data_IF_836227598758
#
_entry.id   IF_836227598758
#
_cell.length_a   1.000
_cell.length_b   1.000
_cell.length_c   1.000
_cell.angle_alpha   90.00
_cell.angle_beta   90.00
_cell.angle_gamma   90.00
#
_symmetry.space_group_name_H-M   'P 1'
#
loop_
_entity.id
_entity.type
_entity.pdbx_description
1 polymer ?
#
# COMPACT_ATOMS: atom_id res chain seq x y z
N UNK A 1 3.17 -8.10 4.44
CA UNK A 1 2.12 -7.23 5.11
C UNK A 1 2.08 -7.35 6.65
N UNK A 2 1.41 -6.34 6.94
CA UNK A 2 1.26 -6.21 8.35
C UNK A 2 -0.16 -6.93 8.29
N UNK A 3 -1.11 -7.25 9.31
CA UNK A 3 -1.76 -7.55 10.04
C UNK A 3 -3.03 -6.34 10.50
N UNK A 4 -2.60 -5.53 11.11
CA UNK A 4 -3.03 -4.04 11.51
C UNK A 4 -2.22 -3.37 11.21
N UNK A 5 -2.65 -1.95 10.76
CA UNK A 5 -2.02 -0.62 10.43
C UNK A 5 -2.61 0.33 11.29
N UNK A 6 -1.71 1.29 11.53
CA UNK A 6 -2.30 2.34 12.71
C UNK A 6 -1.46 3.35 11.47
N UNK A 7 -2.08 4.62 11.39
CA UNK A 7 -1.53 6.00 10.63
C UNK A 7 -1.64 7.28 11.40
N UNK A 8 -0.79 8.16 11.19
CA UNK A 8 -0.41 9.49 11.66
C UNK A 8 -1.98 10.21 10.75
N UNK A 9 -2.62 11.04 11.51
CA UNK A 9 -3.53 12.00 10.15
C UNK A 9 -2.80 12.44 9.00
N UNK A 10 -1.33 13.14 9.33
CA UNK A 10 -0.67 13.46 8.06
C UNK A 10 0.08 12.52 7.31
N UNK A 11 -0.29 11.36 7.56
CA UNK A 11 0.23 10.02 6.68
C UNK A 11 0.30 9.99 5.24
N UNK A 12 1.06 10.29 4.27
CA UNK A 12 1.03 10.01 3.02
C UNK A 12 0.90 9.09 2.26
N UNK A 13 -0.58 8.40 2.19
CA UNK A 13 -0.08 6.94 1.62
C UNK A 13 -1.22 6.90 0.35
N UNK A 14 -0.07 5.96 -0.83
CA UNK A 14 -0.97 5.49 -1.86
C UNK A 14 0.18 4.63 -3.03
N UNK A 15 0.20 5.04 -4.31
CA UNK A 15 1.28 4.19 -5.02
C UNK A 15 1.39 4.88 -6.28
N UNK A 16 1.86 5.96 -6.19
CA UNK A 16 2.41 6.55 -7.54
C UNK A 16 3.78 6.32 -8.55
N UNK A 17 4.02 5.40 -8.13
CA UNK A 17 4.78 4.48 -9.43
C UNK A 17 4.15 4.09 -10.49
N UNK A 18 2.64 3.84 -10.07
CA UNK A 18 1.91 3.49 -11.30
C UNK A 18 1.82 4.57 -12.52
N UNK A 19 2.06 5.49 -12.61
CA UNK A 19 2.61 6.41 -13.53
C UNK A 19 2.83 6.75 -14.33
N UNK A 20 4.43 5.87 -13.98
CA UNK A 20 5.74 5.95 -15.10
C UNK A 20 6.67 5.13 -14.43
N UNK A 21 6.39 4.00 -13.75
CA UNK A 21 7.57 3.51 -13.06
C UNK A 21 6.98 1.87 -13.23
N UNK A 22 5.84 1.62 -12.47
CA UNK A 22 5.93 0.14 -12.58
C UNK A 22 4.23 -0.26 -12.02
N UNK A 23 3.45 -1.04 -11.59
CA UNK A 23 2.52 -1.42 -10.76
C UNK A 23 2.37 -2.28 -9.37
N UNK A 24 1.85 -2.41 -8.72
CA UNK A 24 2.50 -2.68 -7.04
C UNK A 24 2.58 -4.10 -7.28
N UNK A 25 4.03 -4.54 -7.44
CA UNK A 25 4.71 -6.56 -7.56
C UNK A 25 3.61 -7.32 -6.29
N UNK A 26 3.28 -6.63 -5.32
CA UNK A 26 2.56 -7.19 -4.39
C UNK A 26 0.75 -6.55 -4.53
N UNK A 27 0.11 -6.91 -4.65
CA UNK A 27 -1.09 -6.14 -4.47
C UNK A 27 -2.24 -7.06 -3.23
N UNK A 28 -2.29 -5.89 -2.23
CA UNK A 28 -3.35 -5.91 -1.48
C UNK A 28 -4.66 -5.17 -1.51
N UNK A 29 -4.02 -4.03 -2.50
CA UNK A 29 -5.25 -3.02 -2.21
C UNK A 29 -6.54 -3.49 -2.57
N UNK A 30 -7.04 -4.74 -3.72
CA UNK A 30 -8.51 -5.26 -3.35
C UNK A 30 -9.00 -5.67 -2.47
N UNK A 31 -7.98 -6.13 -1.36
CA UNK A 31 -8.11 -6.72 -0.57
C UNK A 31 -8.63 -5.81 0.76
N UNK A 32 -7.97 -5.07 0.94
CA UNK A 32 -7.94 -3.69 1.89
C UNK A 32 -9.56 -2.46 1.85
N UNK A 33 -9.37 -1.91 0.58
CA UNK A 33 -10.47 -1.32 0.15
C UNK A 33 -11.20 -1.35 -0.56
N UNK A 34 -11.36 -2.97 -1.67
CA UNK A 34 -12.12 -3.28 -2.27
C UNK A 34 -12.21 -2.91 -3.55
N UNK A 35 -12.85 -3.44 -4.42
CA UNK A 35 -12.42 -3.30 -5.99
C UNK A 35 -12.35 -1.29 -7.00
N UNK A 36 -13.64 -0.87 -6.10
CA UNK A 36 -13.38 0.42 -6.75
C UNK A 36 -12.37 1.73 -6.35
N UNK A 37 -12.13 1.56 -4.84
CA UNK A 37 -11.01 2.57 -4.18
C UNK A 37 -9.26 2.16 -4.76
N UNK A 38 -9.42 0.17 -4.72
CA UNK A 38 -8.43 -0.05 -4.99
C UNK A 38 -8.16 0.35 -6.71
N UNK A 39 -8.92 0.39 -7.60
CA UNK A 39 -8.84 1.05 -9.12
C UNK A 39 -8.63 2.42 -8.96
N UNK A 40 -8.96 3.18 -8.34
CA UNK A 40 -8.91 4.64 -8.30
C UNK A 40 -7.37 4.67 -8.16
N UNK A 41 -6.65 4.08 -6.93
CA UNK A 41 -5.75 4.07 -6.30
C UNK A 41 -4.52 3.73 -7.95
N UNK A 42 -4.93 2.62 -8.54
CA UNK A 42 -3.81 2.15 -9.43
C UNK A 42 -4.27 2.56 -10.70
N UNK A 43 -5.15 3.57 -11.26
CA UNK A 43 -5.83 3.91 -12.18
C UNK A 43 -5.22 5.51 -12.44
N UNK A 44 -5.37 6.11 -10.98
CA UNK A 44 -4.89 7.70 -10.77
C UNK A 44 -3.51 8.32 -10.20
N UNK A 45 -2.83 6.66 -9.58
CA UNK A 45 -1.91 7.03 -8.49
C UNK A 45 -1.73 7.99 -7.37
N UNK A 46 -3.30 8.53 -7.27
CA UNK A 46 -3.25 9.52 -6.20
C UNK A 46 -3.21 8.74 -4.62
N UNK A 47 -2.80 9.70 -3.60
CA UNK A 47 -2.57 9.31 -2.46
C UNK A 47 -3.22 9.83 -1.41
N UNK A 48 -3.29 9.23 -0.26
CA UNK A 48 -4.68 9.38 0.56
C UNK A 48 -3.76 9.88 2.25
N UNK A 49 -4.43 10.72 2.91
CA UNK A 49 -3.99 10.99 4.47
C UNK A 49 -4.38 9.90 5.10
N UNK A 50 -4.28 9.79 6.17
CA UNK A 50 -3.58 8.55 7.54
C UNK A 50 -5.50 8.70 7.61
N UNK A 51 -6.04 9.65 7.72
CA UNK A 51 -7.05 10.28 7.91
C UNK A 51 -8.59 9.48 7.13
N UNK A 52 -8.12 9.90 5.67
CA UNK A 52 -8.56 8.87 4.83
C UNK A 52 -8.66 7.78 4.56
N UNK A 53 -7.28 7.18 5.18
CA UNK A 53 -7.01 5.80 4.64
C UNK A 53 -8.27 5.18 6.00
N UNK A 54 -8.10 5.37 6.93
CA UNK A 54 -9.21 4.91 8.04
C UNK A 54 -10.24 5.11 7.81
N UNK A 55 -11.06 5.85 7.24
CA UNK A 55 -12.61 6.71 6.50
C UNK A 55 -12.69 5.19 5.24
N UNK A 56 -12.09 4.90 4.54
CA UNK A 56 -12.06 3.82 3.40
C UNK A 56 -12.08 2.67 4.01
N UNK A 57 -10.57 2.50 5.34
CA UNK A 57 -10.36 0.68 5.89
C UNK A 57 -9.29 0.24 5.23
N UNK A 58 -8.50 1.45 4.47
CA UNK A 58 -7.19 1.37 4.02
C UNK A 58 -6.12 0.83 5.52
N UNK A 59 -6.42 1.43 6.43
CA UNK A 59 -6.05 1.74 7.72
C UNK A 59 -7.17 1.18 8.93
N UNK A 60 -6.91 0.35 10.25
CA UNK A 60 -7.46 0.23 10.96
C UNK A 60 -7.97 1.72 11.61
N UNK A 61 -6.86 2.43 12.04
CA UNK A 61 -7.23 3.82 12.53
C UNK A 61 -6.45 4.43 12.07
N UNK A 62 -6.47 6.14 12.19
CA UNK A 62 -5.54 7.27 12.32
C UNK A 62 -5.75 8.01 13.44
N UNK A 63 -4.76 8.53 14.19
CA UNK A 63 -4.25 9.40 15.03
C UNK A 63 -3.58 10.02 15.06
N UNK A 64 -3.42 11.37 15.68
CA UNK A 64 -2.75 12.56 15.43
C UNK A 64 -0.93 12.10 15.76
N UNK A 65 -0.33 12.70 15.07
CA UNK A 65 0.99 12.03 15.00
C UNK A 65 2.14 11.73 16.49
N UNK A 66 1.82 12.54 17.22
CA UNK A 66 2.29 12.76 18.90
C UNK A 66 1.69 11.17 19.01
N UNK A 67 0.01 11.04 19.17
CA UNK A 67 -0.39 10.30 19.87
C UNK A 67 -0.33 8.51 19.53
N UNK A 68 0.56 8.35 18.16
CA UNK A 68 1.13 7.18 17.38
C UNK A 68 1.41 6.18 18.31
N UNK A 69 2.37 6.36 18.78
CA UNK A 69 2.90 5.71 19.66
C UNK A 69 2.51 4.75 20.81
N UNK A 70 1.82 5.39 21.88
CA UNK A 70 0.59 5.32 22.61
C UNK A 70 -0.37 4.40 22.01
N UNK A 71 -0.79 4.45 21.00
CA UNK A 71 -1.73 3.82 20.74
C UNK A 71 -0.97 2.53 19.96
N UNK A 72 -0.20 2.77 19.55
CA UNK A 72 1.09 1.15 19.05
C UNK A 72 1.01 0.57 20.08
N UNK A 73 1.34 1.03 21.08
CA UNK A 73 1.68 -0.27 22.37
C UNK A 73 0.75 -0.25 23.29
N UNK A 74 -0.49 0.47 23.43
CA UNK A 74 -1.55 -0.59 24.10
C UNK A 74 -2.21 -1.31 23.09
N UNK A 75 -2.06 -1.28 21.50
CA UNK A 75 -2.44 -2.31 20.82
C UNK A 75 -1.77 -3.42 20.82
N UNK A 76 -0.28 -3.27 21.06
CA UNK A 76 0.57 -4.17 21.29
C UNK A 76 0.67 -5.13 22.41
N UNK A 77 -0.08 -4.45 23.61
CA UNK A 77 0.00 -4.52 25.34
C UNK A 77 -1.20 -5.61 25.42
N UNK A 78 -2.27 -5.23 24.26
CA UNK A 78 -3.56 -5.89 24.04
C UNK A 78 -3.50 -7.38 23.88
N UNK A 79 -2.63 -7.65 22.47
CA UNK A 79 -2.26 -8.34 21.73
C UNK A 79 -1.33 -9.49 22.88
N UNK A 80 -0.41 -8.77 23.10
CA UNK A 80 0.57 -9.56 24.58
C UNK A 80 0.19 -10.36 25.67
N UNK A 81 -1.18 -9.99 26.27
CA UNK A 81 -2.27 -10.50 26.90
C UNK A 81 -2.77 -11.86 26.52
N UNK A 82 -2.59 -12.32 25.12
CA UNK A 82 -3.21 -13.52 24.75
C UNK A 82 -2.07 -14.54 24.32
N UNK A 83 -2.75 -15.76 24.77
CA UNK A 83 -1.93 -16.57 24.39
C UNK A 83 -1.43 -16.98 23.10
N UNK A 84 -0.13 -17.13 23.07
CA UNK A 84 0.58 -17.16 21.06
C UNK A 84 -0.61 -17.87 20.43
N UNK A 85 -0.53 -19.08 21.04
CA UNK A 85 -1.26 -20.22 20.45
C UNK A 85 -2.90 -19.93 19.59
N UNK A 86 -3.77 -19.14 20.45
CA UNK A 86 -4.83 -18.79 20.26
C UNK A 86 -4.63 -17.45 19.29
N UNK A 87 -3.47 -16.65 19.49
CA UNK A 87 -3.23 -15.83 18.48
C UNK A 87 -2.94 -16.41 17.17
N UNK A 88 -2.15 -17.05 17.12
CA UNK A 88 -1.48 -18.35 15.68
C UNK A 88 -3.22 -18.92 14.68
N UNK A 89 -3.74 -19.27 15.68
CA UNK A 89 -5.16 -19.89 15.71
C UNK A 89 -6.06 -18.63 15.08
N UNK A 90 -6.44 -17.72 15.31
CA UNK A 90 -6.97 -16.60 14.90
C UNK A 90 -6.88 -16.18 13.89
N UNK A 91 -5.47 -15.62 13.78
CA UNK A 91 -4.63 -15.44 12.31
C UNK A 91 -4.99 -16.06 11.67
N UNK A 92 -4.83 -17.50 11.68
CA UNK A 92 -4.83 -18.46 10.66
C UNK A 92 -5.79 -18.61 9.97
N UNK A 93 -6.96 -18.24 10.93
CA UNK A 93 -8.42 -18.43 10.06
C UNK A 93 -8.92 -17.18 8.84
N UNK A 94 -7.91 -16.03 9.68
CA UNK A 94 -8.86 -14.57 8.46
C UNK A 94 -7.95 -14.91 7.19
N UNK A 95 -6.26 -15.29 7.39
CA UNK A 95 -5.33 -15.57 6.32
C UNK A 95 -5.93 -16.76 5.24
N UNK A 96 -6.58 -17.79 5.70
CA UNK A 96 -7.26 -18.81 5.17
C UNK A 96 -8.36 -18.19 4.17
N UNK A 97 -9.17 -17.19 4.94
CA UNK A 97 -9.96 -16.95 4.04
C UNK A 97 -9.66 -16.06 2.81
N UNK A 98 -8.33 -15.02 3.12
CA UNK A 98 -8.34 -14.22 2.03
C UNK A 98 -7.33 -15.47 0.66
N UNK A 99 -6.71 -16.63 1.22
CA UNK A 99 -6.13 -17.23 0.39
C UNK A 99 -7.35 -17.90 -0.29
N UNK A 100 -8.27 -18.01 0.05
CA UNK A 100 -9.91 -18.54 -0.58
C UNK A 100 -10.11 -17.33 -1.47
N UNK A 101 -10.30 -16.24 -1.36
CA UNK A 101 -10.26 -15.23 -2.25
C UNK A 101 -9.36 -15.03 -3.80
N UNK A 102 -8.34 -16.06 -3.33
CA UNK A 102 -6.95 -15.84 -4.06
C UNK A 102 -6.00 -14.98 -4.08
N UNK A 103 -5.39 -14.65 -2.66
CA UNK A 103 -4.59 -13.88 -2.80
C UNK A 103 -3.21 -14.21 -3.36
N UNK A 104 -2.85 -14.99 -2.77
CA UNK A 104 -1.50 -16.12 -2.85
C UNK A 104 -1.15 -15.81 -4.61
N UNK A 105 -2.44 -16.45 -5.57
CA UNK A 105 -2.18 -16.69 -6.76
C UNK A 105 -2.28 -15.10 -7.45
N UNK A 106 -2.48 -14.12 -6.64
CA UNK A 106 -2.93 -12.64 -7.30
C UNK A 106 -1.85 -12.07 -6.82
N UNK A 107 -0.92 -12.42 -5.85
CA UNK A 107 0.66 -12.10 -5.57
C UNK A 107 1.46 -12.42 -6.98
N UNK A 108 1.25 -13.40 -7.21
CA UNK A 108 2.61 -13.74 -8.62
C UNK A 108 1.87 -12.99 -9.71
N UNK A 109 0.26 -13.29 -10.00
CA UNK A 109 -0.21 -12.13 -11.34
C UNK A 109 0.72 -10.78 -10.83
N UNK A 110 0.25 -10.09 -9.98
CA UNK A 110 1.13 -8.90 -9.89
C UNK A 110 2.46 -8.43 -10.26
N UNK A 111 3.16 -9.72 -9.34
CA UNK A 111 4.88 -9.23 -9.85
C UNK A 111 4.75 -9.69 -11.24
N UNK A 112 4.00 -10.37 -12.01
CA UNK A 112 4.51 -10.82 -13.28
C UNK A 112 4.21 -9.66 -14.33
N UNK A 113 2.98 -9.10 -13.72
CA UNK A 113 2.00 -7.96 -14.83
C UNK A 113 3.02 -6.62 -14.34
N UNK A 114 3.95 -6.53 -13.19
CA UNK A 114 5.31 -5.81 -13.08
C UNK A 114 6.18 -5.70 -13.61
N UNK A 115 6.36 -6.85 -14.05
CA UNK A 115 8.42 -6.85 -14.79
C UNK A 115 7.59 -6.61 -16.02
N UNK A 116 6.16 -6.78 -16.21
CA UNK A 116 5.87 -6.46 -18.31
C UNK A 116 6.10 -4.75 -18.01
N UNK A 117 5.18 -4.38 -17.00
CA UNK A 117 4.98 -3.08 -17.17
C UNK A 117 6.34 -1.98 -17.10
N UNK A 118 7.32 -2.82 -16.42
CA UNK A 118 8.76 -2.32 -16.23
C UNK A 118 9.32 -1.75 -17.72
N UNK A 119 8.54 -2.67 -19.07
CA UNK A 119 9.02 -2.79 -20.34
C UNK A 119 8.65 -1.35 -20.82
N UNK A 120 7.48 -0.92 -20.77
CA UNK A 120 6.68 -0.11 -21.09
C UNK A 120 7.53 1.26 -21.62
N UNK A 121 7.40 1.78 -22.29
CA UNK A 121 8.37 3.29 -22.82
C UNK A 121 8.25 4.61 -22.10
N UNK A 122 7.22 4.18 -21.29
CA UNK A 122 6.98 5.70 -20.16
C UNK A 122 8.19 5.39 -18.90
N UNK A 123 8.80 4.14 -18.66
CA UNK A 123 9.11 3.58 -17.65
C UNK A 123 10.50 3.50 -18.47
N UNK A 124 11.31 3.51 -19.50
CA UNK A 124 12.12 3.66 -19.86
C UNK A 124 12.31 5.17 -19.74
N UNK A 125 11.80 5.90 -20.67
CA UNK A 125 11.97 7.22 -20.43
C UNK A 125 11.68 7.85 -18.57
N UNK A 126 11.39 7.63 -17.47
CA UNK A 126 11.69 7.77 -16.66
C UNK A 126 13.36 7.50 -16.28
N UNK A 127 13.36 6.20 -16.35
CA UNK A 127 14.96 5.64 -16.23
C UNK A 127 16.12 6.40 -16.73
N UNK A 128 15.75 7.19 -17.89
CA UNK A 128 16.50 7.83 -18.92
C UNK A 128 16.96 9.11 -18.26
N UNK A 129 15.82 9.78 -17.64
CA UNK A 129 15.68 10.75 -16.68
C UNK A 129 16.62 10.67 -15.65
N UNK A 130 16.15 9.50 -15.09
CA UNK A 130 17.17 9.59 -14.00
C UNK A 130 18.30 9.20 -14.00
N UNK A 131 18.76 8.48 -14.78
CA UNK A 131 20.12 8.19 -15.30
C UNK A 131 21.16 9.26 -15.64
N UNK A 132 20.31 10.33 -16.51
CA UNK A 132 20.86 11.40 -16.34
C UNK A 132 20.89 13.15 -15.71
N UNK A 133 19.73 13.02 -15.14
CA UNK A 133 19.20 14.43 -14.65
C UNK A 133 19.08 14.05 -12.94
N UNK A 134 18.89 12.62 -12.35
CA UNK A 134 19.09 12.21 -11.19
C UNK A 134 17.69 11.86 -10.82
N UNK A 135 17.12 10.91 -9.82
CA UNK A 135 15.81 10.69 -9.35
C UNK A 135 15.23 11.21 -8.96
N UNK A 136 15.72 12.80 -8.45
CA UNK A 136 14.76 13.79 -7.80
C UNK A 136 13.78 14.64 -9.19
N UNK A 137 14.59 14.83 -10.36
CA UNK A 137 14.29 15.44 -11.29
C UNK A 137 13.31 14.05 -12.23
N UNK A 138 13.63 12.84 -12.15
CA UNK A 138 12.55 11.89 -12.93
C UNK A 138 11.23 12.07 -12.08
N UNK A 139 11.35 11.62 -10.70
CA UNK A 139 9.93 12.07 -9.61
C UNK A 139 9.41 13.50 -10.29
N UNK A 140 9.70 14.88 -10.15
CA UNK A 140 9.38 15.91 -10.64
C UNK A 140 8.49 15.35 -11.80
N UNK A 141 9.10 15.65 -13.11
CA UNK A 141 8.71 14.69 -14.09
C UNK A 141 7.65 13.77 -13.99
N UNK A 142 7.98 13.38 -13.17
CA UNK A 142 6.35 12.00 -13.08
C UNK A 142 5.32 12.70 -12.94
N UNK A 143 5.10 13.63 -11.21
CA UNK A 143 4.22 14.06 -11.04
C UNK A 143 3.78 15.38 -11.57
N UNK A 144 5.31 16.08 -11.93
CA UNK A 144 4.36 17.52 -12.59
C UNK A 144 3.21 17.63 -13.05
N UNK A 145 2.52 16.75 -14.38
CA UNK A 145 0.85 16.32 -14.51
C UNK A 145 0.01 17.21 -13.34
N UNK A 146 0.31 16.19 -12.44
CA UNK A 146 -0.80 15.46 -11.52
C UNK A 146 -0.98 16.42 -10.14
N UNK A 147 -0.34 17.78 -10.13
CA UNK A 147 -0.35 18.89 -9.01
C UNK A 147 -0.31 18.47 -7.89
N UNK A 148 0.02 16.71 -7.40
CA UNK A 148 0.03 16.80 -5.91
C UNK A 148 1.72 16.45 -5.40
#
# INVERSE_FOLDING_TARGET
>A
HCDIVIAADDANIGFPPVRSMGTPPTHMWTYMVGPQRAKWFMLTGETVSGKEAEEMGLVMQSVPAEGLDAVVDDLANKMAKIPWDMLAANKSIVNKALDLMGRNMMQTIAAETDAVAHQSEIVREFNRISDEQGLKAALAWRDAPFSD
#
